data_IF_982326351113
#
_entry.id   IF_982326351113
#
_cell.length_a   1.000
_cell.length_b   1.000
_cell.length_c   1.000
_cell.angle_alpha   90.00
_cell.angle_beta   90.00
_cell.angle_gamma   90.00
#
_symmetry.space_group_name_H-M   'P 1'
#
loop_
_entity.id
_entity.type
_entity.pdbx_description
1 polymer ?
#
# COMPACT_ATOMS: atom_id res chain seq x y z
N UNK A 1 -5.65 -16.35 10.18
CA UNK A 1 -5.90 -16.84 8.88
C UNK A 1 -5.24 -18.08 8.34
N UNK A 2 -3.77 -17.93 8.34
CA UNK A 2 -2.64 -18.67 7.35
C UNK A 2 -3.09 -20.23 7.90
N UNK A 3 -3.62 -20.30 9.38
CA UNK A 3 -4.23 -22.03 9.52
C UNK A 3 -5.64 -22.04 8.73
N UNK A 4 -6.29 -21.14 8.52
CA UNK A 4 -7.68 -21.36 8.00
C UNK A 4 -6.99 -21.84 6.51
N UNK A 5 -6.31 -21.14 5.79
CA UNK A 5 -5.79 -21.31 4.38
C UNK A 5 -4.50 -22.33 4.12
N UNK A 6 -4.36 -23.14 5.08
CA UNK A 6 -3.42 -24.24 5.09
C UNK A 6 -4.51 -25.93 5.07
N UNK A 7 -5.58 -25.34 5.87
CA UNK A 7 -6.95 -26.67 5.37
C UNK A 7 -7.15 -26.93 3.83
N UNK A 8 -6.75 -28.09 3.77
CA UNK A 8 -7.14 -28.37 1.87
C UNK A 8 -8.72 -28.17 1.87
N UNK A 9 -9.36 -28.48 2.43
CA UNK A 9 -11.32 -28.09 1.70
C UNK A 9 -11.31 -26.51 1.93
N UNK A 10 -10.33 -25.66 2.30
CA UNK A 10 -10.93 -24.38 2.16
C UNK A 10 -10.11 -23.85 0.59
N UNK A 11 -11.52 -23.29 -0.05
CA UNK A 11 -10.75 -22.82 -1.57
C UNK A 11 -10.14 -21.52 -1.58
N UNK A 12 -10.43 -20.64 -0.85
CA UNK A 12 -9.52 -19.09 -0.58
C UNK A 12 -10.56 -18.42 0.86
N UNK A 13 -10.00 -17.19 1.42
CA UNK A 13 -11.06 -16.46 2.18
C UNK A 13 -10.89 -15.20 1.77
N UNK A 14 -12.16 -14.81 2.22
CA UNK A 14 -13.32 -13.09 1.96
C UNK A 14 -13.36 -12.34 3.20
N UNK A 15 -13.10 -11.20 3.11
CA UNK A 15 -12.70 -10.64 4.26
C UNK A 15 -14.45 -9.02 3.90
N UNK A 16 -14.71 -9.17 4.63
CA UNK A 16 -16.28 -7.67 4.53
C UNK A 16 -14.88 -6.64 5.52
N UNK A 17 -14.58 -5.51 5.02
CA UNK A 17 -13.72 -4.46 5.21
C UNK A 17 -14.56 -3.27 5.12
N UNK A 18 -14.34 -2.23 6.12
CA UNK A 18 -14.32 -1.25 5.79
C UNK A 18 -13.94 0.18 4.47
N UNK A 19 -14.29 0.57 3.73
CA UNK A 19 -13.73 0.67 2.35
C UNK A 19 -12.67 1.79 2.84
N UNK A 20 -12.34 2.84 3.72
CA UNK A 20 -11.28 3.45 3.72
C UNK A 20 -10.19 2.81 3.87
N UNK A 21 -9.35 2.10 4.87
CA UNK A 21 -8.56 1.53 4.83
C UNK A 21 -8.22 0.05 4.02
N UNK A 22 -9.39 -0.08 3.36
CA UNK A 22 -9.31 -1.62 3.03
C UNK A 22 -7.85 -1.59 1.85
N UNK A 23 -7.59 -0.76 1.32
CA UNK A 23 -6.27 -0.71 0.30
C UNK A 23 -4.72 -1.03 1.17
N UNK A 24 -4.71 -0.57 2.58
CA UNK A 24 -3.64 -0.82 3.33
C UNK A 24 -3.75 -2.22 4.34
N UNK A 25 -5.20 -2.86 4.46
CA UNK A 25 -4.68 -4.27 5.00
C UNK A 25 -4.75 -5.22 3.75
N UNK A 26 -5.80 -5.01 2.38
CA UNK A 26 -5.44 -5.93 1.37
C UNK A 26 -3.73 -5.73 1.48
N UNK A 27 -2.85 -5.10 0.85
CA UNK A 27 -1.71 -4.27 1.07
C UNK A 27 -0.62 -5.38 2.05
N UNK A 28 -1.10 -5.08 3.53
CA UNK A 28 -0.89 -6.16 4.17
C UNK A 28 -0.41 -7.21 4.13
N UNK A 29 -1.90 -7.77 3.79
CA UNK A 29 -1.97 -9.17 3.45
C UNK A 29 -1.32 -9.73 2.43
N UNK A 30 -0.83 -8.94 1.29
CA UNK A 30 -0.27 -9.18 0.38
C UNK A 30 0.83 -9.74 0.35
N UNK A 31 1.82 -8.47 1.68
CA UNK A 31 3.02 -8.61 2.22
C UNK A 31 2.99 -10.10 2.86
N UNK A 32 1.98 -10.14 3.90
CA UNK A 32 2.29 -11.26 4.67
C UNK A 32 1.54 -12.83 4.94
N UNK A 33 0.92 -13.07 3.89
CA UNK A 33 0.28 -14.33 4.10
C UNK A 33 0.48 -15.56 3.36
N UNK A 34 1.25 -16.48 4.03
CA UNK A 34 2.01 -17.80 3.50
C UNK A 34 1.08 -18.77 2.42
N UNK A 35 -0.06 -18.01 1.82
CA UNK A 35 -0.32 -19.03 0.84
C UNK A 35 -0.50 -18.31 -0.47
N UNK A 36 -0.68 -19.20 -1.54
CA UNK A 36 -1.15 -19.13 -2.64
C UNK A 36 -2.43 -19.36 -2.82
N UNK A 37 -3.14 -19.90 -2.14
CA UNK A 37 -5.18 -19.68 -2.18
C UNK A 37 -5.36 -17.90 -2.03
N UNK A 38 -6.19 -17.97 -3.25
CA UNK A 38 -7.23 -16.75 -2.99
C UNK A 38 -7.32 -16.11 -1.92
N UNK A 39 -7.13 -14.67 -1.50
CA UNK A 39 -7.74 -14.10 -0.47
C UNK A 39 -8.13 -12.39 -1.16
N UNK A 40 -9.43 -12.20 -0.67
CA UNK A 40 -10.46 -11.48 -1.46
C UNK A 40 -10.93 -10.32 -0.03
N UNK A 41 -10.94 -9.12 -0.29
CA UNK A 41 -11.67 -7.65 0.38
C UNK A 41 -12.13 -7.64 -0.58
N UNK A 42 -13.45 -7.45 0.23
CA UNK A 42 -14.56 -6.99 -0.32
C UNK A 42 -15.71 -5.76 0.37
N UNK A 43 -16.15 -4.83 0.41
CA UNK A 43 -16.74 -3.77 1.13
C UNK A 43 -17.88 -3.48 0.22
N UNK A 44 -18.64 -2.16 0.47
CA UNK A 44 -19.61 -1.98 0.07
C UNK A 44 -19.60 -0.18 0.51
N UNK A 45 -19.90 0.50 -0.31
CA UNK A 45 -19.81 2.24 -0.47
C UNK A 45 -20.96 2.74 0.21
N UNK A 46 -22.23 1.70 -0.24
CA UNK A 46 -23.11 2.44 0.24
C UNK A 46 -24.07 1.38 1.72
N UNK A 47 -24.84 2.35 2.27
CA UNK A 47 -25.31 1.86 3.71
C UNK A 47 -26.21 0.50 3.34
N UNK A 48 -26.17 -0.42 4.12
CA UNK A 48 -26.38 -1.96 3.91
C UNK A 48 -28.33 -1.45 3.96
N UNK A 49 -28.71 -0.34 4.45
CA UNK A 49 -30.06 0.08 4.30
C UNK A 49 -30.29 0.20 3.21
N UNK A 50 -29.65 1.18 2.32
CA UNK A 50 -29.96 1.75 1.27
C UNK A 50 -30.28 0.72 -0.02
N UNK A 51 -31.29 1.20 -0.86
CA UNK A 51 -32.23 -0.14 -1.72
C UNK A 51 -31.48 -0.16 -2.52
N UNK A 52 -30.03 0.58 -3.05
CA UNK A 52 -29.37 -0.11 -3.97
C UNK A 52 -28.12 -0.06 -3.63
N UNK A 53 -27.78 -0.52 -2.26
CA UNK A 53 -26.70 -1.47 -1.31
C UNK A 53 -25.76 -2.17 -1.97
N UNK A 54 -24.30 -2.09 -2.77
CA UNK A 54 -23.98 -2.54 -3.69
C UNK A 54 -23.48 -4.15 -2.77
N UNK A 55 -23.12 -4.17 -1.27
CA UNK A 55 -22.64 -5.43 -0.91
C UNK A 55 -22.87 -6.85 -1.18
N UNK A 56 -24.35 -7.35 -1.23
CA UNK A 56 -24.39 -8.22 -1.78
C UNK A 56 -24.06 -8.99 -3.37
N UNK A 57 -23.83 -8.10 -4.29
CA UNK A 57 -23.20 -8.52 -5.61
C UNK A 57 -21.37 -8.38 -5.10
N UNK A 58 -20.91 -7.33 -4.39
CA UNK A 58 -19.75 -7.44 -4.09
C UNK A 58 -18.79 -8.77 -3.63
N UNK A 59 -20.21 -9.23 -2.17
CA UNK A 59 -19.94 -10.44 -1.74
C UNK A 59 -20.24 -11.68 -2.75
N UNK A 60 -21.17 -11.86 -3.42
CA UNK A 60 -21.15 -12.60 -4.56
C UNK A 60 -20.34 -12.67 -5.47
N UNK A 61 -19.52 -11.64 -6.14
CA UNK A 61 -18.43 -11.78 -6.96
C UNK A 61 -16.81 -12.31 -6.36
N UNK A 62 -16.99 -11.81 -4.84
CA UNK A 62 -15.78 -12.96 -3.80
C UNK A 62 -16.30 -14.05 -3.78
N UNK A 63 -16.65 -14.24 -3.53
CA UNK A 63 -16.90 -15.84 -3.59
C UNK A 63 -16.73 -16.79 -5.11
N UNK A 64 -17.23 -16.07 -6.15
CA UNK A 64 -16.82 -16.45 -7.69
C UNK A 64 -15.47 -16.43 -7.57
N UNK A 65 -14.35 -15.11 -7.75
CA UNK A 65 -13.50 -15.56 -7.69
C UNK A 65 -12.54 -16.41 -6.82
N UNK A 66 -12.66 -16.52 -4.96
CA UNK A 66 -12.43 -17.12 -4.43
C UNK A 66 -12.52 -18.77 -5.18
N UNK A 67 -13.70 -19.39 -5.59
CA UNK A 67 -13.85 -20.55 -5.87
C UNK A 67 -13.20 -20.63 -7.35
N UNK A 68 -12.66 -19.69 -8.09
CA UNK A 68 -11.84 -20.10 -9.31
C UNK A 68 -10.80 -20.77 -9.32
N UNK A 69 -9.79 -21.49 -10.22
CA UNK A 69 -8.84 -22.04 -10.65
C UNK A 69 -8.12 -20.89 -10.71
N UNK A 70 -8.15 -20.29 -11.44
CA UNK A 70 -7.58 -18.82 -12.21
C UNK A 70 -6.83 -17.82 -11.28
N UNK A 71 -7.76 -17.81 -9.94
CA UNK A 71 -7.38 -16.94 -8.46
C UNK A 71 -6.44 -17.37 -7.91
N UNK A 72 -5.76 -18.59 -8.05
CA UNK A 72 -4.46 -18.99 -7.50
C UNK A 72 -3.11 -18.43 -7.83
N UNK A 73 -2.40 -17.79 -6.59
CA UNK A 73 -1.17 -17.13 -6.98
C UNK A 73 -1.45 -15.57 -7.40
N UNK A 74 -2.93 -15.30 -7.71
CA UNK A 74 -2.84 -13.56 -8.01
C UNK A 74 -2.55 -12.72 -6.69
N UNK A 75 -2.24 -13.22 -5.29
CA UNK A 75 -2.18 -12.93 -4.33
C UNK A 75 -3.42 -12.59 -3.88
N UNK A 76 -3.46 -11.35 -2.79
CA UNK A 76 -4.37 -10.33 -2.30
C UNK A 76 -5.47 -9.64 -3.33
N UNK A 77 -6.32 -9.48 -3.27
CA UNK A 77 -7.62 -8.72 -4.17
C UNK A 77 -8.47 -8.36 -3.75
N UNK A 78 -8.93 -7.25 -4.32
CA UNK A 78 -10.19 -6.15 -4.20
C UNK A 78 -11.42 -6.17 -4.72
N UNK A 79 -12.49 -7.16 -4.53
CA UNK A 79 -13.56 -7.60 -5.44
C UNK A 79 -15.00 -6.15 -4.74
N UNK A 80 -14.46 -5.34 -5.96
CA UNK A 80 -15.38 -4.22 -5.61
C UNK A 80 -16.44 -3.57 -7.31
N UNK A 81 -17.28 -3.40 -7.42
CA UNK A 81 -17.99 -3.07 -8.72
C UNK A 81 -17.69 -3.80 -9.92
N UNK A 82 -17.67 -5.22 -9.55
CA UNK A 82 -17.25 -6.15 -10.45
C UNK A 82 -16.00 -6.50 -11.03
N UNK A 83 -14.79 -5.66 -10.40
CA UNK A 83 -13.35 -5.39 -10.80
C UNK A 83 -12.88 -6.05 -9.60
N UNK A 84 -11.55 -6.89 -10.26
CA UNK A 84 -10.75 -7.69 -9.74
C UNK A 84 -9.37 -6.66 -9.71
N UNK A 85 -9.28 -5.93 -8.59
CA UNK A 85 -7.89 -5.53 -8.04
C UNK A 85 -6.95 -5.81 -7.15
N UNK A 86 -5.69 -5.61 -7.92
CA UNK A 86 -4.77 -6.25 -7.33
C UNK A 86 -4.50 -5.39 -5.79
N UNK A 87 -3.79 -6.06 -4.95
CA UNK A 87 -3.77 -5.41 -3.38
C UNK A 87 -2.75 -4.46 -3.51
N UNK A 88 -1.64 -4.45 -4.22
CA UNK A 88 -0.54 -3.62 -3.98
C UNK A 88 -0.81 -2.28 -4.95
N UNK A 89 -1.65 -2.16 -5.86
CA UNK A 89 -1.74 -1.28 -7.02
C UNK A 89 -3.53 -0.32 -6.59
N UNK A 90 -4.47 -0.98 -6.02
CA UNK A 90 -5.42 -0.35 -5.59
C UNK A 90 -5.77 0.58 -4.94
N UNK A 91 -6.54 1.06 -5.06
CA UNK A 91 -6.60 2.83 -4.08
C UNK A 91 -7.81 3.25 -4.14
N UNK A 92 -8.80 4.11 -3.28
CA UNK A 92 -9.93 4.08 -2.61
C UNK A 92 -9.49 6.04 -3.76
N UNK A 93 -10.09 5.89 -4.63
CA UNK A 93 -10.42 7.66 -5.55
C UNK A 93 -11.50 8.43 -5.33
N UNK A 94 -12.54 8.22 -5.20
CA UNK A 94 -13.56 8.91 -4.55
C UNK A 94 -14.39 8.58 -3.03
N UNK A 95 -14.84 9.39 -2.57
CA UNK A 95 -15.35 9.85 -1.05
C UNK A 95 -16.99 8.26 -0.89
N UNK A 96 -17.91 8.88 -2.11
CA UNK A 96 -19.16 8.08 -2.35
C UNK A 96 -19.72 7.26 -3.22
N UNK A 97 -18.47 7.09 -4.37
CA UNK A 97 -18.94 6.76 -5.48
C UNK A 97 -19.00 5.03 -5.61
N UNK A 98 -19.66 4.05 -5.80
CA UNK A 98 -19.43 2.73 -5.86
C UNK A 98 -18.28 2.02 -6.61
N UNK A 99 -17.90 2.91 -8.05
CA UNK A 99 -16.71 2.64 -9.04
C UNK A 99 -15.58 3.35 -7.90
N UNK A 100 -14.96 3.28 -6.42
CA UNK A 100 -14.20 4.04 -6.20
C UNK A 100 -12.64 3.49 -6.05
N UNK A 101 -12.81 2.26 -6.31
CA UNK A 101 -11.54 1.52 -6.20
C UNK A 101 -10.56 1.63 -7.70
N UNK A 102 -9.64 1.57 -7.75
CA UNK A 102 -8.78 1.91 -8.88
C UNK A 102 -7.47 1.98 -8.47
N UNK A 103 -6.97 1.00 -9.75
CA UNK A 103 -5.13 0.32 -9.91
C UNK A 103 -4.59 1.70 -10.53
N UNK A 104 -5.42 3.00 -10.53
CA UNK A 104 -4.40 3.78 -11.63
C UNK A 104 -3.91 3.16 -13.00
N UNK A 105 -2.69 3.53 -13.78
CA UNK A 105 -2.49 3.30 -15.18
C UNK A 105 -1.76 1.83 -15.03
N UNK A 106 -2.12 0.96 -14.05
CA UNK A 106 -1.69 -0.75 -14.27
C UNK A 106 -3.03 -1.53 -13.91
N UNK A 107 -4.02 -0.78 -14.18
CA UNK A 107 -5.48 -1.00 -14.34
C UNK A 107 -6.03 -1.80 -13.52
N UNK A 108 -7.25 -2.61 -13.09
CA UNK A 108 -7.63 -4.10 -12.64
C UNK A 108 -6.90 -5.00 -13.40
N UNK A 109 -6.86 -6.52 -12.58
CA UNK A 109 -6.26 -8.11 -12.96
C UNK A 109 -7.52 -8.49 -14.05
N UNK A 110 -8.66 -8.18 -13.63
CA UNK A 110 -9.56 -9.01 -13.90
C UNK A 110 -11.19 -8.54 -13.77
N UNK A 111 -12.66 -9.07 -14.15
CA UNK A 111 -13.68 -8.70 -13.91
C UNK A 111 -14.61 -10.10 -13.45
N UNK A 112 -15.75 -9.72 -13.09
CA UNK A 112 -16.83 -11.05 -12.82
C UNK A 112 -17.99 -10.49 -13.76
N UNK A 113 -18.36 -11.34 -13.77
CA UNK A 113 -19.46 -11.25 -15.41
C UNK A 113 -20.25 -12.59 -14.63
N UNK A 114 -21.83 -12.28 -14.86
CA UNK A 114 -22.75 -13.13 -14.31
C UNK A 114 -22.51 -14.53 -14.66
N UNK A 115 -21.75 -14.77 -15.76
CA UNK A 115 -21.61 -16.42 -16.19
C UNK A 115 -20.16 -16.50 -15.82
N UNK A 116 -19.24 -16.00 -15.59
CA UNK A 116 -17.82 -16.46 -15.44
C UNK A 116 -16.74 -15.19 -14.75
N UNK A 117 -15.81 -15.67 -14.35
CA UNK A 117 -14.77 -14.70 -13.83
C UNK A 117 -13.27 -14.67 -15.12
N UNK A 118 -12.81 -13.42 -15.21
CA UNK A 118 -12.15 -13.58 -16.13
C UNK A 118 -10.54 -12.84 -15.79
N UNK A 119 -9.74 -13.06 -15.43
CA UNK A 119 -8.34 -12.62 -15.74
C UNK A 119 -7.44 -12.17 -16.54
N UNK A 120 -7.48 -10.85 -16.98
CA UNK A 120 -6.57 -10.11 -17.92
C UNK A 120 -4.88 -10.16 -17.59
N UNK A 121 -4.92 -9.48 -16.44
CA UNK A 121 -3.82 -9.46 -15.93
C UNK A 121 -2.93 -9.95 -14.93
N UNK A 122 -1.67 -10.29 -13.95
CA UNK A 122 -1.40 -10.66 -12.64
C UNK A 122 -0.37 -9.52 -12.42
N UNK A 123 -0.25 -9.75 -11.01
CA UNK A 123 0.50 -9.04 -9.85
C UNK A 123 2.03 -9.43 -10.66
N UNK A 124 2.91 -8.93 -10.83
CA UNK A 124 4.23 -9.57 -10.92
C UNK A 124 5.08 -8.88 -9.71
N UNK A 125 4.79 -7.60 -9.08
CA UNK A 125 5.88 -7.13 -7.42
C UNK A 125 5.57 -7.94 -6.65
N UNK A 126 5.28 -9.18 -6.28
CA UNK A 126 4.74 -9.58 -4.97
C UNK A 126 6.17 -9.96 -4.15
N UNK A 127 6.04 -9.37 -2.58
CA UNK A 127 6.89 -9.65 -1.78
C UNK A 127 5.98 -10.64 -0.68
N UNK A 128 7.18 -11.47 0.11
CA UNK A 128 6.50 -12.17 1.15
C UNK A 128 7.17 -11.96 2.12
N UNK A 129 6.67 -11.42 3.37
CA UNK A 129 7.50 -10.70 4.57
C UNK A 129 7.00 -11.18 5.95
N UNK A 130 7.97 -11.96 6.54
CA UNK A 130 7.41 -12.65 8.00
C UNK A 130 7.48 -11.52 9.12
N UNK A 131 6.03 -11.60 9.48
CA UNK A 131 5.42 -10.43 11.02
C UNK A 131 6.25 -10.84 11.96
N UNK A 132 6.83 -12.01 12.27
CA UNK A 132 7.40 -12.82 13.31
C UNK A 132 6.44 -12.50 14.77
N UNK A 133 6.46 -11.98 15.57
CA UNK A 133 5.83 -12.20 17.22
C UNK A 133 6.12 -10.37 17.86
N UNK A 134 7.46 -9.92 17.10
CA UNK A 134 7.46 -8.60 17.82
C UNK A 134 6.93 -7.37 17.64
N UNK A 135 6.82 -6.63 18.48
CA UNK A 135 6.12 -4.80 18.02
C UNK A 135 6.00 -4.61 16.58
N UNK A 136 5.11 -4.04 16.54
CA UNK A 136 5.66 -3.32 14.94
C UNK A 136 6.05 -1.82 15.61
N UNK A 137 7.16 -1.37 14.55
CA UNK A 137 7.96 -0.39 14.78
C UNK A 137 6.88 0.88 14.19
N UNK A 138 6.41 2.19 15.12
CA UNK A 138 6.10 2.93 14.59
C UNK A 138 6.68 3.73 13.63
N UNK A 139 5.56 3.67 12.62
CA UNK A 139 6.22 4.63 11.31
C UNK A 139 4.75 5.94 11.47
N UNK A 140 5.62 7.15 10.83
CA UNK A 140 4.55 7.85 10.59
C UNK A 140 4.87 7.98 9.08
N UNK A 141 3.36 9.00 8.69
CA UNK A 141 3.25 9.31 7.36
C UNK A 141 3.08 11.14 7.67
N UNK A 142 3.96 11.94 7.11
CA UNK A 142 3.86 13.39 6.95
C UNK A 142 3.66 13.76 5.85
N UNK A 143 2.94 14.93 5.80
CA UNK A 143 3.14 15.56 4.55
C UNK A 143 3.56 16.68 4.40
N UNK A 144 3.51 16.54 3.08
CA UNK A 144 4.67 18.16 2.26
C UNK A 144 3.45 18.66 1.64
N UNK A 145 3.66 20.28 1.79
CA UNK A 145 2.47 21.30 1.79
C UNK A 145 3.36 22.65 1.41
N UNK A 146 2.77 23.41 0.56
CA UNK A 146 3.71 25.01 0.37
C UNK A 146 3.39 25.38 1.88
N UNK A 147 4.49 25.73 2.43
CA UNK A 147 4.77 26.34 3.86
C UNK A 147 4.41 25.29 4.92
N UNK A 148 5.09 23.65 4.57
CA UNK A 148 5.63 22.81 5.23
C UNK A 148 6.91 23.19 6.39
N UNK A 149 7.00 23.46 7.58
CA UNK A 149 8.21 23.79 7.92
C UNK A 149 8.82 22.49 8.71
N UNK A 150 8.41 21.15 8.68
CA UNK A 150 9.08 20.22 9.02
C UNK A 150 9.02 20.06 10.73
N UNK A 151 8.40 20.79 11.35
CA UNK A 151 7.85 20.42 12.60
C UNK A 151 7.81 19.42 13.27
N UNK A 152 6.67 18.44 12.34
CA UNK A 152 5.78 17.77 12.55
C UNK A 152 6.61 16.18 12.77
N UNK A 153 7.60 16.58 11.21
CA UNK A 153 8.37 15.45 11.37
C UNK A 153 9.58 15.44 12.25
N UNK A 154 10.14 16.28 12.98
CA UNK A 154 11.36 16.62 13.89
C UNK A 154 10.31 15.84 15.66
N UNK A 155 9.49 16.27 15.37
CA UNK A 155 8.52 16.09 16.55
C UNK A 155 8.02 14.57 16.62
N UNK A 156 7.86 14.01 15.46
CA UNK A 156 7.33 13.00 15.69
C UNK A 156 8.79 11.74 16.00
N UNK A 157 9.97 12.22 15.46
CA UNK A 157 11.50 11.73 15.72
C UNK A 157 11.54 11.84 17.30
N UNK A 158 11.59 12.94 17.65
CA UNK A 158 11.50 12.71 19.06
C UNK A 158 10.69 12.48 20.30
N UNK A 159 9.47 11.58 19.48
CA UNK A 159 8.55 10.82 20.07
C UNK A 159 8.79 9.35 19.79
N UNK A 160 9.94 9.19 19.13
CA UNK A 160 10.39 7.72 18.87
C UNK A 160 10.06 6.69 17.67
N UNK A 161 9.57 7.63 16.83
CA UNK A 161 8.93 6.84 15.56
C UNK A 161 9.96 6.63 15.20
N UNK A 162 10.29 5.50 14.25
CA UNK A 162 11.42 4.23 14.25
C UNK A 162 11.58 4.54 12.74
N UNK A 163 10.71 5.31 11.94
CA UNK A 163 10.76 5.85 10.33
C UNK A 163 9.78 6.45 9.83
N UNK A 164 9.74 7.44 9.08
CA UNK A 164 9.29 8.20 8.05
C UNK A 164 8.82 8.01 7.12
N UNK A 165 7.77 8.31 6.50
CA UNK A 165 7.72 8.26 5.02
C UNK A 165 7.05 9.33 4.87
N UNK A 166 7.69 10.51 3.91
CA UNK A 166 7.33 12.14 3.66
C UNK A 166 6.34 11.63 2.46
N UNK A 167 5.48 12.20 2.44
CA UNK A 167 3.97 11.99 1.52
C UNK A 167 4.70 13.68 0.53
N UNK A 168 5.85 13.39 -0.06
CA UNK A 168 5.91 14.66 -0.88
C UNK A 168 5.13 15.50 -2.30
N UNK A 169 5.84 16.21 -3.00
CA UNK A 169 4.86 16.84 -3.68
C UNK A 169 5.58 16.43 -5.15
N UNK A 170 4.86 16.48 -6.21
CA UNK A 170 5.48 15.94 -7.37
C UNK A 170 6.14 14.63 -7.58
N UNK A 171 7.29 14.81 -7.66
CA UNK A 171 8.08 13.40 -8.53
C UNK A 171 9.14 13.18 -6.93
N UNK A 172 8.43 13.56 -5.91
CA UNK A 172 9.46 13.12 -4.78
C UNK A 172 9.79 14.75 -3.81
N UNK A 173 9.75 16.17 -4.11
CA UNK A 173 10.10 17.06 -3.82
C UNK A 173 9.42 17.10 -2.87
N UNK A 174 10.33 18.45 -1.90
CA UNK A 174 9.96 19.35 -0.66
C UNK A 174 10.58 20.31 -0.98
N UNK A 175 10.26 21.41 0.15
CA UNK A 175 10.98 22.80 0.31
C UNK A 175 12.20 22.32 1.04
N UNK A 176 12.78 23.46 1.61
CA UNK A 176 14.14 23.83 2.36
C UNK A 176 13.81 23.49 3.51
N UNK A 177 12.72 23.70 4.39
CA UNK A 177 12.84 23.02 5.70
C UNK A 177 12.40 22.03 5.96
N UNK A 178 11.26 21.23 5.08
CA UNK A 178 11.32 19.65 5.32
C UNK A 178 12.55 18.77 4.81
N UNK A 179 12.99 19.48 3.86
CA UNK A 179 14.60 19.02 3.91
C UNK A 179 15.32 18.63 4.80
N UNK A 180 15.66 19.72 5.69
CA UNK A 180 16.36 20.20 6.89
C UNK A 180 15.76 18.99 8.27
N UNK A 181 14.27 18.78 8.16
CA UNK A 181 13.69 17.87 8.98
C UNK A 181 14.40 16.36 8.96
N UNK A 182 14.31 16.11 7.22
CA UNK A 182 14.67 14.75 6.78
C UNK A 182 15.88 14.55 6.34
N UNK A 183 16.74 15.25 7.01
CA UNK A 183 18.18 15.44 7.02
C UNK A 183 18.22 15.00 8.91
N UNK A 184 17.68 15.90 9.48
CA UNK A 184 17.43 15.51 11.09
C UNK A 184 17.31 14.35 11.47
N UNK A 185 15.58 13.19 10.75
CA UNK A 185 15.96 11.89 11.06
C UNK A 185 16.85 11.60 11.03
N UNK A 186 17.24 11.28 9.42
CA UNK A 186 18.29 11.03 9.06
C UNK A 186 19.34 10.59 9.90
N UNK A 187 20.05 11.99 10.33
CA UNK A 187 21.07 12.03 11.18
C UNK A 187 20.79 11.01 13.10
N UNK A 188 19.53 11.01 13.15
CA UNK A 188 19.19 10.66 14.09
C UNK A 188 19.00 9.13 14.07
N UNK A 189 19.26 8.59 13.30
CA UNK A 189 19.01 7.36 12.32
C UNK A 189 17.64 6.62 12.31
N UNK A 190 16.67 7.50 11.89
CA UNK A 190 15.66 7.15 11.50
C UNK A 190 15.42 7.00 9.86
N UNK A 191 15.10 6.08 9.51
CA UNK A 191 14.91 5.78 7.72
C UNK A 191 13.48 6.98 7.24
N UNK A 192 14.16 7.66 6.29
CA UNK A 192 12.91 8.40 5.73
C UNK A 192 12.11 7.95 4.43
N UNK A 193 11.48 7.57 3.65
CA UNK A 193 10.98 6.82 2.78
C UNK A 193 10.15 8.53 2.40
N UNK A 194 10.43 8.70 0.90
CA UNK A 194 10.01 9.84 0.25
C UNK A 194 8.75 9.10 -0.96
N UNK A 195 7.73 9.25 -0.60
CA UNK A 195 6.51 8.35 -1.59
C UNK A 195 6.66 9.99 -2.04
N UNK A 196 4.98 10.09 -2.42
CA UNK A 196 4.09 11.11 -3.06
C UNK A 196 2.58 11.21 -3.09
N UNK A 197 2.46 12.22 -3.07
CA UNK A 197 0.39 12.81 -2.89
C UNK A 197 0.35 12.75 -4.43
N UNK A 198 1.17 12.57 -5.19
CA UNK A 198 0.51 12.62 -7.06
C UNK A 198 -0.21 10.89 -7.00
N UNK A 199 -1.62 10.84 -7.60
CA UNK A 199 -1.86 9.40 -7.42
C UNK A 199 -1.42 8.21 -8.53
N UNK A 200 -0.19 8.87 -9.58
CA UNK A 200 0.51 8.06 -10.39
C UNK A 200 1.31 8.54 -10.55
N UNK A 201 2.17 7.37 -11.00
CA UNK A 201 3.69 7.58 -11.47
C UNK A 201 4.62 7.43 -10.35
N UNK A 202 5.63 7.27 -9.96
CA UNK A 202 7.19 6.95 -9.46
C UNK A 202 8.05 8.18 -8.89
N UNK A 203 8.15 7.96 -7.37
CA UNK A 203 9.78 8.76 -7.16
C UNK A 203 10.57 8.93 -7.78
N UNK A 204 11.37 9.47 -7.73
CA UNK A 204 12.82 9.31 -8.35
C UNK A 204 13.98 10.29 -8.07
N UNK A 205 15.07 9.84 -8.25
CA UNK A 205 16.14 10.89 -7.69
C UNK A 205 16.60 11.95 -8.60
N UNK A 206 15.58 12.70 -9.22
CA UNK A 206 15.91 13.51 -10.60
C UNK A 206 15.91 14.83 -10.58
N UNK A 207 15.85 15.53 -9.71
CA UNK A 207 15.83 16.81 -9.23
C UNK A 207 16.80 17.50 -8.45
N UNK A 208 17.97 17.89 -8.52
CA UNK A 208 19.04 18.29 -7.96
C UNK A 208 19.36 19.79 -7.34
N UNK A 209 17.56 20.31 -7.00
CA UNK A 209 17.96 21.60 -6.21
C UNK A 209 17.72 21.14 -4.87
N UNK A 210 17.98 22.30 -3.86
CA UNK A 210 17.90 21.32 -2.15
C UNK A 210 15.97 21.62 -2.31
N UNK A 211 16.09 19.72 -1.78
CA UNK A 211 14.75 19.56 -0.94
C UNK A 211 14.43 19.12 -2.67
N UNK A 212 15.03 18.66 -4.02
CA UNK A 212 14.42 18.11 -4.77
C UNK A 212 14.74 16.70 -4.74
N UNK A 213 14.17 15.39 -5.34
CA UNK A 213 14.34 14.22 -5.03
C UNK A 213 15.99 13.69 -4.97
N UNK A 214 16.80 14.10 -5.46
CA UNK A 214 17.96 13.60 -6.30
C UNK A 214 18.51 14.42 -4.52
N UNK A 215 18.37 15.28 -3.93
CA UNK A 215 19.25 15.64 -2.48
C UNK A 215 18.94 15.26 -1.94
N UNK A 216 17.51 14.47 -1.87
CA UNK A 216 16.76 14.13 -0.75
C UNK A 216 17.71 12.04 -0.42
N UNK A 217 17.63 11.66 -2.00
CA UNK A 217 18.24 10.22 -1.75
C UNK A 217 19.61 10.67 -1.26
N UNK A 218 20.53 11.83 -2.49
CA UNK A 218 22.02 11.50 -1.88
C UNK A 218 22.13 11.54 -0.57
N UNK A 219 21.48 12.73 0.56
CA UNK A 219 21.21 12.60 1.90
C UNK A 219 20.93 11.44 2.59
N UNK A 220 20.84 10.49 2.40
CA UNK A 220 20.32 9.04 2.83
C UNK A 220 18.67 8.36 2.64
N UNK A 221 17.92 9.53 1.80
CA UNK A 221 16.38 9.08 1.69
C UNK A 221 16.69 7.97 1.42
N UNK A 222 15.09 7.01 0.90
CA UNK A 222 15.18 6.09 0.32
C UNK A 222 13.66 6.73 -0.56
N UNK A 223 13.68 6.47 -2.12
CA UNK A 223 12.91 6.54 -3.25
C UNK A 223 11.72 5.58 -3.01
N UNK A 224 10.12 5.79 -2.67
CA UNK A 224 8.85 4.44 -2.77
C UNK A 224 8.69 4.29 -3.89
N UNK A 225 8.89 4.60 -5.23
CA UNK A 225 8.62 4.26 -6.32
C UNK A 225 7.64 4.80 -6.60
N UNK A 226 6.49 3.74 -6.75
CA UNK A 226 5.23 3.42 -7.06
C UNK A 226 4.08 3.27 -5.90
N UNK A 227 4.75 3.08 -4.65
CA UNK A 227 3.58 2.96 -3.99
C UNK A 227 3.38 3.98 -3.57
N UNK A 228 1.87 4.42 -2.99
CA UNK A 228 1.50 6.05 -2.63
C UNK A 228 2.18 5.46 -0.08
N UNK A 229 1.71 6.68 -0.20
CA UNK A 229 2.15 6.68 1.23
C UNK A 229 1.98 6.16 2.35
N UNK A 230 0.57 5.77 2.00
CA UNK A 230 0.01 4.73 2.86
C UNK A 230 0.68 3.11 2.76
N UNK A 231 0.57 2.69 1.27
CA UNK A 231 1.28 1.65 1.40
C UNK A 231 2.98 1.78 1.76
N UNK A 232 3.55 2.51 1.08
CA UNK A 232 5.04 2.82 1.90
C UNK A 232 5.07 2.30 2.91
N UNK A 233 4.47 3.13 4.43
CA UNK A 233 4.56 3.14 5.46
C UNK A 233 4.38 1.47 6.09
N UNK A 234 3.59 1.00 4.76
CA UNK A 234 3.20 -0.75 5.71
C UNK A 234 4.69 -1.43 5.38
N UNK A 235 4.98 -1.15 3.96
CA UNK A 235 6.65 -2.09 3.63
C UNK A 235 7.63 -1.54 4.44
N UNK A 236 7.45 -0.29 4.69
CA UNK A 236 8.75 0.15 5.44
C UNK A 236 8.30 -0.15 6.98
N UNK A 237 7.67 -0.37 7.68
CA UNK A 237 6.90 -1.14 9.00
C UNK A 237 7.19 -2.54 8.66
N UNK A 238 7.29 -3.06 7.72
CA UNK A 238 7.66 -4.48 7.65
C UNK A 238 9.11 -4.92 7.56
N UNK A 239 9.50 -3.96 6.68
CA UNK A 239 11.26 -4.11 7.10
C UNK A 239 11.90 -3.55 7.98
N UNK A 240 11.70 -2.53 8.89
CA UNK A 240 12.48 -2.38 9.85
C UNK A 240 12.21 -3.62 11.19
N UNK A 241 10.61 -4.19 11.11
CA UNK A 241 10.29 -4.95 11.80
C UNK A 241 11.61 -6.16 11.63
N UNK A 242 11.47 -6.26 10.37
CA UNK A 242 12.92 -7.60 10.03
C UNK A 242 14.07 -7.23 10.21
N UNK A 243 14.64 -5.92 10.93
CA UNK A 243 15.58 -5.34 11.39
C UNK A 243 16.54 -4.61 10.21
N UNK A 244 15.58 -4.62 8.98
CA UNK A 244 16.28 -3.80 7.74
C UNK A 244 15.89 -2.03 8.22
N UNK A 245 16.92 -1.52 8.74
CA UNK A 245 16.99 0.12 8.95
C UNK A 245 17.98 0.75 7.71
N UNK A 246 18.72 0.11 6.99
CA UNK A 246 20.10 0.62 5.88
C UNK A 246 19.24 1.02 4.67
N UNK A 247 19.73 2.22 4.18
CA UNK A 247 19.37 2.74 2.47
C UNK A 247 19.14 1.47 1.45
N UNK A 248 20.41 0.67 2.00
CA UNK A 248 20.41 -0.07 0.44
C UNK A 248 19.47 -0.97 0.66
N UNK A 249 19.09 -1.97 1.40
CA UNK A 249 18.52 -2.92 1.94
C UNK A 249 16.54 -2.12 1.86
N UNK A 250 16.43 -1.12 2.50
CA UNK A 250 15.17 -0.74 2.17
C UNK A 250 15.12 0.07 0.47
N UNK A 251 16.13 0.57 0.19
CA UNK A 251 15.67 0.85 -1.47
C UNK A 251 15.75 -0.47 -2.13
N UNK A 252 16.59 -1.75 -2.05
CA UNK A 252 15.95 -3.20 -2.75
C UNK A 252 14.90 -3.48 -2.28
N UNK A 253 14.25 -3.46 -1.09
CA UNK A 253 12.86 -3.88 -1.41
C UNK A 253 11.47 -3.26 -1.58
N UNK A 254 11.56 -1.59 -2.22
CA UNK A 254 11.17 -0.82 -2.70
C UNK A 254 11.09 -0.51 -4.43
N UNK A 255 12.27 -1.25 -4.87
CA UNK A 255 12.34 -1.58 -6.06
C UNK A 255 12.34 -2.85 -6.61
N UNK A 256 11.40 -3.69 -5.83
CA UNK A 256 10.81 -4.96 -6.48
C UNK A 256 9.54 -5.16 -6.63
#
# INVERSE_FOLDING_TARGET
>A
MDDALARPEVAGVVIAHGTDTMEETAYWLDLTVKSNKPVILIGAQRNASSPDFDGPRNLLNAIRIATTPEAVGQGVMLAMNNQINAARTVTKTHTGNVETFKSGDFGFIGEVWDDKVVFSRTALRRQHIDIGSAEMPRVEILAMFGGADGSLLRYAVDQGAKGIVVQAVGMGNMNVSMYEAVKYALGRGVPVVIATRVPNGRTMPLYGFVGGGKTTFDAGAVMAGDLSPQKARLLLMLKLHQGVSDKAGLQAAFDR
#
